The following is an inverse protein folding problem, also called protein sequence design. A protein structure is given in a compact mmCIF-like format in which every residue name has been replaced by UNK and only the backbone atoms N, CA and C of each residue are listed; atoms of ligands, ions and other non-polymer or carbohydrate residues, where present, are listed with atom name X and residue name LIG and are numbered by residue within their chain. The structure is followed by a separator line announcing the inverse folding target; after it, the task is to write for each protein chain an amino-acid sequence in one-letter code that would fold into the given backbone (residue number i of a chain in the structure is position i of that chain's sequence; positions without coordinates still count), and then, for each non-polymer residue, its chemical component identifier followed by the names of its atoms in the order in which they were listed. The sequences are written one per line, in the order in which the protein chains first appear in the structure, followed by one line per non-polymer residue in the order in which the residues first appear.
data_IF_983389639859
#
_entry.id   IF_983389639859
#
_cell.length_a   1.000
_cell.length_b   1.000
_cell.length_c   1.000
_cell.angle_alpha   90.00
_cell.angle_beta   90.00
_cell.angle_gamma   90.00
#
_symmetry.space_group_name_H-M   'P 1'
#
loop_
_entity.id
_entity.type
_entity.pdbx_description
1 polymer ?
#
# COMPACT_ATOMS: atom_id res chain seq x y z
N UNK A 1 -11.48 0.71 -34.48
CA UNK A 1 -11.00 -0.11 -33.50
C UNK A 1 -9.57 0.16 -32.96
N UNK A 2 -9.61 0.85 -31.90
CA UNK A 2 -8.26 1.23 -31.26
C UNK A 2 -7.91 0.24 -30.82
N UNK A 3 -6.60 -0.27 -31.28
CA UNK A 3 -6.20 -1.51 -30.51
C UNK A 3 -5.90 -1.01 -28.77
N UNK A 4 -6.35 -1.49 -28.41
CA UNK A 4 -5.69 -1.72 -27.02
C UNK A 4 -4.00 -2.46 -27.11
N UNK A 5 -3.57 -1.35 -27.48
CA UNK A 5 -1.74 -2.05 -27.41
C UNK A 5 -1.46 -2.80 -25.50
N UNK A 6 -0.85 -3.38 -25.79
CA UNK A 6 -0.85 -3.81 -24.36
C UNK A 6 -0.15 -2.93 -23.13
N UNK A 7 -0.87 -2.19 -22.05
CA UNK A 7 0.14 -0.82 -21.54
C UNK A 7 1.02 -1.71 -20.74
N UNK A 8 2.26 -1.54 -20.82
CA UNK A 8 3.54 -1.29 -20.46
C UNK A 8 3.70 -1.09 -19.44
N UNK A 9 3.83 -1.05 -18.12
CA UNK A 9 3.90 -0.29 -17.20
C UNK A 9 5.12 -0.06 -16.68
N UNK A 10 4.68 1.47 -16.51
CA UNK A 10 6.15 2.32 -16.39
C UNK A 10 6.79 1.69 -14.49
N UNK A 11 8.10 2.68 -14.14
CA UNK A 11 9.02 2.55 -13.37
C UNK A 11 7.84 3.43 -11.90
N UNK A 12 7.02 4.18 -12.19
CA UNK A 12 6.13 4.53 -10.93
C UNK A 12 4.76 3.52 -10.69
N UNK A 13 3.96 2.72 -12.05
CA UNK A 13 3.20 2.01 -11.56
C UNK A 13 3.90 0.76 -10.98
N UNK A 14 5.42 0.45 -10.74
CA UNK A 14 5.92 -0.66 -10.52
C UNK A 14 6.34 -0.20 -8.83
N UNK A 15 6.42 0.74 -8.82
CA UNK A 15 6.74 1.69 -7.05
C UNK A 15 5.67 1.71 -6.56
N UNK A 16 4.61 2.15 -7.45
CA UNK A 16 3.20 2.39 -6.74
C UNK A 16 2.90 0.45 -6.36
N UNK A 17 2.61 -0.26 -7.19
CA UNK A 17 2.30 -1.66 -6.64
C UNK A 17 2.82 -2.11 -5.80
N UNK A 18 4.62 -2.00 -5.59
CA UNK A 18 5.35 -2.27 -4.68
C UNK A 18 4.97 -1.71 -3.08
N UNK A 19 4.63 -0.28 -2.85
CA UNK A 19 3.94 0.17 -1.34
C UNK A 19 2.58 -0.22 -1.62
N UNK A 20 1.84 -0.47 -2.24
CA UNK A 20 0.63 -1.43 -2.21
C UNK A 20 0.94 -2.47 -1.49
N UNK A 21 1.85 -3.56 -2.16
CA UNK A 21 2.25 -4.67 -1.22
C UNK A 21 2.83 -4.51 0.02
N UNK A 22 3.54 -3.82 -0.06
CA UNK A 22 3.88 -3.11 1.47
C UNK A 22 2.94 -3.35 2.31
N UNK A 23 2.01 -2.17 2.14
CA UNK A 23 0.63 -2.13 3.11
C UNK A 23 0.16 -3.96 3.41
N UNK A 24 -0.07 -4.16 2.44
CA UNK A 24 -0.77 -5.79 2.39
C UNK A 24 0.06 -6.75 3.44
N UNK A 25 1.16 -6.59 3.02
CA UNK A 25 2.13 -7.29 4.33
C UNK A 25 1.93 -6.98 5.48
N UNK A 26 2.00 -5.70 5.30
CA UNK A 26 2.30 -5.02 7.21
C UNK A 26 0.64 -5.35 7.92
N UNK A 27 -0.17 -5.68 6.77
CA UNK A 27 -1.69 -5.99 7.96
C UNK A 27 -2.33 -6.64 7.61
N UNK A 28 -1.37 -7.90 7.23
CA UNK A 28 -2.06 -9.48 6.23
C UNK A 28 -2.96 -10.19 7.70
N UNK A 29 -2.07 -9.77 8.61
CA UNK A 29 -3.27 -11.18 10.49
C UNK A 29 -3.85 -9.68 10.90
N UNK A 30 -4.06 -8.36 10.51
CA UNK A 30 -5.25 -8.12 11.51
C UNK A 30 -6.12 -7.58 10.57
N UNK A 31 -7.29 -7.36 11.42
CA UNK A 31 -9.04 -6.80 10.46
C UNK A 31 -8.76 -5.59 10.46
N UNK A 32 -9.72 -5.42 9.60
CA UNK A 32 -10.00 -3.72 9.47
C UNK A 32 -9.87 -2.90 10.54
N UNK A 33 -11.01 -3.39 11.90
CA UNK A 33 -11.28 -2.93 12.68
C UNK A 33 -9.93 -1.72 13.71
N UNK A 34 -8.73 -3.05 14.04
CA UNK A 34 -7.82 -3.19 14.30
C UNK A 34 -6.78 -2.20 13.54
N UNK A 35 -6.70 -2.57 12.13
CA UNK A 35 -5.84 -1.05 11.43
C UNK A 35 -6.22 -0.12 11.54
N UNK A 36 -7.64 0.11 11.37
CA UNK A 36 -8.16 1.35 11.69
C UNK A 36 -7.72 2.26 13.33
N UNK A 37 -7.85 1.32 14.08
CA UNK A 37 -7.59 1.87 15.25
C UNK A 37 -5.98 2.21 15.86
N UNK A 38 -5.23 1.78 14.96
CA UNK A 38 -3.77 1.55 14.74
C UNK A 38 -3.15 2.89 14.05
N UNK A 39 -3.96 3.01 12.97
CA UNK A 39 -3.54 4.10 11.89
C UNK A 39 -4.31 5.69 11.89
N UNK A 40 -5.40 5.29 12.59
CA UNK A 40 -6.51 6.80 12.36
C UNK A 40 -7.23 6.48 11.24
N UNK A 41 -7.13 5.00 10.22
CA UNK A 41 -7.80 5.87 8.65
C UNK A 41 -9.12 4.89 8.65
N UNK A 42 -10.38 5.81 8.72
CA UNK A 42 -11.24 4.85 8.31
C UNK A 42 -11.26 3.52 7.96
N UNK A 43 -12.46 3.28 8.33
CA UNK A 43 -12.50 1.47 7.55
C UNK A 43 -12.96 1.77 6.06
N UNK A 44 -13.98 2.34 5.85
CA UNK A 44 -14.19 2.40 4.43
C UNK A 44 -13.06 2.91 3.57
N UNK A 45 -12.11 3.88 4.14
CA UNK A 45 -10.65 4.01 3.49
C UNK A 45 -10.10 3.16 3.36
N UNK A 46 -10.10 2.32 4.53
CA UNK A 46 -8.91 1.16 4.40
C UNK A 46 -9.42 0.27 3.56
N UNK A 47 -10.58 0.17 3.43
CA UNK A 47 -11.28 -1.25 2.06
C UNK A 47 -11.01 -0.61 0.87
N UNK A 48 -10.74 0.81 0.18
CA UNK A 48 -10.60 1.53 -0.89
C UNK A 48 -8.70 1.22 -1.09
N UNK A 49 -7.94 1.24 -0.01
CA UNK A 49 -6.80 1.18 0.02
C UNK A 49 -6.40 -0.02 -0.40
N UNK A 50 -7.17 -1.14 0.34
CA UNK A 50 -6.25 -2.89 0.64
C UNK A 50 -7.03 -3.78 -0.32
N UNK A 51 -8.21 -3.11 -1.34
CA UNK A 51 -8.54 -3.84 -2.40
C UNK A 51 -8.34 -3.05 -4.02
N UNK A 52 -7.14 -2.12 -3.66
CA UNK A 52 -6.79 -1.86 -4.51
C UNK A 52 -7.04 -0.79 -5.42
N UNK A 53 -8.62 -0.23 -5.11
CA UNK A 53 -9.54 0.59 -5.49
C UNK A 53 -8.61 1.85 -5.93
N UNK A 54 -7.87 2.46 -4.66
CA UNK A 54 -7.20 3.96 -4.46
C UNK A 54 -5.97 3.24 -3.80
N UNK A 55 -5.47 4.72 -4.47
CA UNK A 55 -3.59 4.43 -4.05
C UNK A 55 -3.81 5.38 -2.85
N UNK A 56 -3.47 5.10 -1.79
CA UNK A 56 -2.90 5.85 -0.75
C UNK A 56 -2.31 6.88 -0.91
N UNK A 57 -2.40 8.25 -0.19
CA UNK A 57 -2.01 9.10 -0.15
C UNK A 57 -0.52 9.03 1.02
N UNK A 58 0.39 10.12 0.56
CA UNK A 58 1.37 10.73 1.54
C UNK A 58 1.30 10.34 2.80
N UNK A 59 0.26 11.45 3.59
CA UNK A 59 -0.26 10.88 4.72
C UNK A 59 -0.85 9.38 5.20
N UNK A 60 -1.51 9.12 4.34
CA UNK A 60 -1.57 7.88 4.89
C UNK A 60 -0.72 6.61 4.71
N UNK A 61 0.52 6.89 3.86
CA UNK A 61 1.64 6.14 3.99
C UNK A 61 2.10 6.42 5.52
N UNK A 62 1.94 7.58 6.06
CA UNK A 62 2.88 8.27 6.88
C UNK A 62 2.21 7.47 8.24
N UNK A 63 0.97 7.30 8.46
CA UNK A 63 0.02 6.91 9.29
C UNK A 63 0.53 5.57 9.28
N UNK A 64 0.40 4.24 7.98
CA UNK A 64 0.83 3.11 8.11
C UNK A 64 2.43 3.14 8.58
N UNK A 65 3.15 4.06 8.22
CA UNK A 65 4.80 3.46 9.07
C UNK A 65 4.81 4.07 10.58
N UNK A 66 4.00 5.17 10.81
CA UNK A 66 4.14 5.61 12.30
C UNK A 66 3.66 4.40 13.28
N UNK A 67 2.69 3.85 12.61
CA UNK A 67 1.45 2.82 13.36
C UNK A 67 2.30 1.01 14.01
N UNK A 68 3.03 0.86 12.53
CA UNK A 68 3.79 -0.08 12.68
C UNK A 68 5.36 -0.36 12.74
N UNK A 69 5.79 1.26 12.69
CA UNK A 69 6.88 1.39 12.81
C UNK A 69 8.16 0.47 11.96
N UNK A 70 7.45 1.03 10.56
CA UNK A 70 8.09 0.03 9.63
C UNK A 70 8.66 1.52 8.40
N UNK A 71 9.57 1.16 7.90
CA UNK A 71 9.53 1.87 5.90
C UNK A 71 8.60 0.83 5.41
N UNK A 72 7.75 1.32 4.80
CA UNK A 72 7.09 0.82 3.71
C UNK A 72 6.91 1.42 2.43
N UNK A 73 7.64 2.70 2.30
CA UNK A 73 8.32 3.08 0.54
C UNK A 73 9.30 2.25 0.33
N UNK A 74 8.88 1.80 -0.92
CA UNK A 74 9.81 1.22 -1.92
C UNK A 74 11.26 2.00 -1.72
N UNK A 75 11.74 1.49 -1.30
CA UNK A 75 13.72 2.37 -1.61
C UNK A 75 14.29 1.74 -2.58
N UNK A 76 14.74 2.33 -3.64
CA UNK A 76 15.90 1.43 -4.61
C UNK A 76 16.50 0.33 -4.14
N UNK A 77 16.79 0.27 -2.91
CA UNK A 77 17.76 -1.16 -2.51
C UNK A 77 17.11 -1.77 -1.11
N UNK A 78 16.00 -1.82 -1.05
CA UNK A 78 15.05 -2.02 0.11
C UNK A 78 15.24 -3.82 0.01
N UNK A 79 16.24 -4.72 0.64
CA UNK A 79 15.67 -6.12 0.66
C UNK A 79 14.13 -6.34 1.13
N UNK A 80 13.13 -7.35 0.46
CA UNK A 80 11.97 -7.70 0.71
C UNK A 80 11.79 -7.54 2.31
N UNK A 81 10.58 -7.51 3.10
CA UNK A 81 10.39 -7.95 4.86
C UNK A 81 10.62 -8.76 4.40
N UNK A 82 11.23 -9.36 5.41
CA UNK A 82 11.85 -11.10 6.23
C UNK A 82 11.04 -11.68 6.73
N UNK A 83 10.42 -12.84 5.96
CA UNK A 83 8.97 -13.56 6.59
C UNK A 83 9.20 -13.51 8.09
#
# INVERSE_FOLDING_TARGET
MEEEGERIWGDDDLIAARLIINIHLLVAHEDREEISRKTGIEPERLQEILTLREYPDGYEIALFQNAYGRNIWPGPNEPPLER
#
